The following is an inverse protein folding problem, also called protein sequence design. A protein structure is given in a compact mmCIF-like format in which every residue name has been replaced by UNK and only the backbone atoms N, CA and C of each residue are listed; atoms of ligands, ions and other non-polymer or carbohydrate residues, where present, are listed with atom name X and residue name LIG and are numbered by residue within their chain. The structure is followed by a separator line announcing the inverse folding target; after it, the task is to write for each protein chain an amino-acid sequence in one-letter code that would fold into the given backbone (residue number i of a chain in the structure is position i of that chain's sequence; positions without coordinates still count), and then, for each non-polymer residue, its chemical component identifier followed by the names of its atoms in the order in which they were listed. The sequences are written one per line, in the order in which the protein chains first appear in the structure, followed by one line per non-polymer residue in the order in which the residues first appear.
data_IF_846121789870
#
_entry.id   IF_846121789870
#
_cell.length_a   1.000
_cell.length_b   1.000
_cell.length_c   1.000
_cell.angle_alpha   90.00
_cell.angle_beta   90.00
_cell.angle_gamma   90.00
#
_symmetry.space_group_name_H-M   'P 1'
#
loop_
_entity.id
_entity.type
_entity.pdbx_description
1 polymer ?
#
# COMPACT_ATOMS: atom_id res chain seq x y z
N UNK A 1 -10.80 -13.84 2.86
CA UNK A 1 -9.61 -14.44 2.62
C UNK A 1 -8.32 -14.28 3.68
N UNK A 2 -7.14 -14.78 3.45
CA UNK A 2 -6.05 -14.83 4.24
C UNK A 2 -5.13 -15.12 3.17
N UNK A 3 -3.99 -13.79 3.79
CA UNK A 3 -2.85 -13.22 3.11
C UNK A 3 -1.87 -14.29 3.68
N UNK A 4 -1.08 -14.56 2.73
CA UNK A 4 0.06 -15.63 2.69
C UNK A 4 1.36 -14.40 3.55
N UNK A 5 1.18 -13.19 3.51
CA UNK A 5 2.73 -12.25 3.72
C UNK A 5 2.35 -12.03 5.21
N UNK A 6 1.10 -12.20 5.59
CA UNK A 6 0.88 -11.17 6.82
C UNK A 6 1.62 -11.54 7.68
N UNK A 7 2.59 -12.41 7.99
CA UNK A 7 3.27 -12.76 9.23
C UNK A 7 4.49 -11.91 8.83
N UNK A 8 4.92 -11.64 7.83
CA UNK A 8 6.72 -10.53 7.34
C UNK A 8 5.97 -9.55 7.37
N UNK A 9 4.58 -8.97 6.87
CA UNK A 9 3.93 -7.55 6.50
C UNK A 9 3.49 -6.93 7.63
N UNK A 10 3.97 -6.16 7.91
CA UNK A 10 3.44 -5.25 9.26
C UNK A 10 2.26 -4.29 8.85
N UNK A 11 1.60 -4.06 7.08
CA UNK A 11 0.52 -3.64 7.18
C UNK A 11 -0.86 -3.48 7.76
N UNK A 12 -1.13 -5.22 8.19
CA UNK A 12 -2.51 -5.21 8.46
C UNK A 12 -2.55 -5.19 9.99
N UNK A 13 -2.58 -4.69 10.67
CA UNK A 13 -3.16 -4.98 12.67
C UNK A 13 -3.96 -5.88 12.78
N UNK A 14 -5.03 -6.08 12.29
CA UNK A 14 -6.14 -6.96 12.62
C UNK A 14 -5.93 -8.22 11.12
N UNK A 15 -5.12 -8.87 11.07
CA UNK A 15 -5.04 -10.07 9.92
C UNK A 15 -5.13 -11.12 10.33
N UNK A 16 -6.54 -11.74 9.98
CA UNK A 16 -6.82 -12.99 10.85
C UNK A 16 -8.01 -13.13 11.79
N UNK A 17 -8.48 -11.97 11.89
CA UNK A 17 -9.83 -11.42 12.40
C UNK A 17 -10.97 -10.95 11.39
N UNK A 18 -12.06 -12.14 11.67
CA UNK A 18 -13.02 -12.08 11.49
C UNK A 18 -13.99 -10.53 10.73
N UNK A 19 -14.11 -9.74 10.35
CA UNK A 19 -14.36 -8.67 10.16
C UNK A 19 -15.53 -7.65 11.30
N UNK A 20 -16.48 -8.63 11.43
CA UNK A 20 -17.61 -8.48 12.58
C UNK A 20 -16.47 -8.01 13.90
N UNK A 21 -15.97 -8.80 14.19
CA UNK A 21 -14.80 -8.55 15.61
C UNK A 21 -14.15 -7.70 15.43
N UNK A 22 -13.46 -7.33 14.26
CA UNK A 22 -12.35 -5.88 13.76
C UNK A 22 -13.67 -4.87 14.41
N UNK A 23 -14.52 -4.82 13.51
CA UNK A 23 -15.76 -3.72 14.33
C UNK A 23 -16.14 -3.53 15.78
N UNK A 24 -16.12 -4.51 16.25
CA UNK A 24 -16.41 -4.60 17.91
C UNK A 24 -15.42 -4.36 18.19
N UNK A 25 -14.06 -4.66 17.85
CA UNK A 25 -12.69 -4.37 18.85
C UNK A 25 -12.36 -2.70 18.66
N UNK A 26 -12.44 -2.01 17.52
CA UNK A 26 -12.38 -0.63 17.47
C UNK A 26 -13.84 -0.05 18.01
N UNK A 27 -14.67 -0.43 18.10
CA UNK A 27 -16.09 0.80 18.57
C UNK A 27 -15.91 0.28 20.24
N UNK A 28 -15.07 -1.07 20.82
CA UNK A 28 -14.99 -0.72 22.29
C UNK A 28 -13.63 -0.18 22.67
N UNK A 29 -12.90 0.08 21.30
CA UNK A 29 -11.88 1.51 21.70
C UNK A 29 -11.79 2.49 21.60
N UNK A 30 -12.95 3.06 20.81
CA UNK A 30 -13.49 4.23 20.40
C UNK A 30 -13.98 4.73 21.92
N UNK A 31 -15.53 3.55 22.44
CA UNK A 31 -16.08 3.97 23.28
C UNK A 31 -14.92 4.34 24.86
N UNK A 32 -14.26 3.11 25.11
CA UNK A 32 -13.01 3.84 25.83
C UNK A 32 -12.21 5.02 25.96
N UNK A 33 -12.39 5.25 24.64
CA UNK A 33 -11.47 6.89 24.41
C UNK A 33 -11.69 7.85 24.57
N UNK A 34 -13.46 7.86 24.15
CA UNK A 34 -14.27 9.20 24.06
C UNK A 34 -15.69 8.74 24.74
N UNK A 35 -15.96 7.75 25.43
CA UNK A 35 -16.96 7.90 26.29
C UNK A 35 -17.18 8.48 27.62
N UNK A 36 -16.25 9.13 27.88
CA UNK A 36 -16.16 10.14 29.24
C UNK A 36 -16.30 11.27 28.81
N UNK A 37 -16.80 11.85 26.94
CA UNK A 37 -16.61 13.05 26.44
C UNK A 37 -18.00 13.28 25.49
N UNK A 38 -18.73 12.47 26.26
CA UNK A 38 -19.97 12.26 25.17
C UNK A 38 -20.42 10.88 24.19
N UNK A 39 -21.45 10.86 23.63
CA UNK A 39 -21.97 9.83 23.05
C UNK A 39 -21.50 9.08 22.07
N UNK A 40 -20.46 7.91 21.90
CA UNK A 40 -20.06 7.33 20.17
C UNK A 40 -21.03 6.62 20.30
N UNK A 41 -21.16 7.36 18.43
CA UNK A 41 -22.35 6.46 18.10
C UNK A 41 -21.64 4.79 17.54
N UNK A 42 -22.95 4.67 17.28
CA UNK A 42 -22.26 3.07 16.54
C UNK A 42 -21.61 2.68 15.12
N UNK A 43 -20.24 2.40 15.54
CA UNK A 43 -19.17 1.94 14.33
C UNK A 43 -20.29 1.86 12.89
N UNK A 44 -19.80 2.66 11.59
CA UNK A 44 -20.10 2.10 10.17
C UNK A 44 -19.55 1.32 9.51
N UNK A 45 -19.84 0.15 9.19
CA UNK A 45 -18.48 -0.94 8.96
C UNK A 45 -18.78 -1.07 7.36
N UNK A 46 -17.93 -1.20 6.42
CA UNK A 46 -17.98 -1.24 5.07
C UNK A 46 -18.57 -2.73 4.78
N UNK A 47 -18.96 -2.44 3.51
CA UNK A 47 -19.98 -3.97 2.81
C UNK A 47 -18.79 -4.85 2.18
N UNK A 48 -17.46 -4.08 2.05
CA UNK A 48 -16.63 -5.05 1.42
C UNK A 48 -14.95 -4.46 1.84
N UNK A 49 -14.66 -4.95 2.76
CA UNK A 49 -13.41 -4.92 3.34
C UNK A 49 -12.23 -4.99 3.03
N UNK A 50 -12.20 -5.49 1.44
CA UNK A 50 -11.22 -5.51 0.28
C UNK A 50 -10.88 -4.87 -0.33
N UNK A 51 -9.27 -4.40 -0.51
CA UNK A 51 -9.47 -3.35 -2.32
C UNK A 51 -9.90 -1.56 -1.74
N UNK A 52 -9.71 -1.66 -0.60
CA UNK A 52 -10.63 -0.07 -0.76
C UNK A 52 -8.81 0.59 -0.18
N UNK A 53 -7.65 0.17 -0.17
CA UNK A 53 -6.53 1.41 0.19
C UNK A 53 -6.85 1.82 -1.57
N UNK A 54 -6.76 3.33 -1.89
CA UNK A 54 -6.91 3.70 -3.29
C UNK A 54 -5.00 4.27 -3.10
N UNK A 55 -4.41 4.71 -1.95
CA UNK A 55 -3.04 5.23 -2.02
C UNK A 55 -2.18 3.77 -1.68
N UNK A 56 -1.40 3.57 -2.53
CA UNK A 56 -0.34 2.47 -2.73
C UNK A 56 0.93 2.78 -2.46
N UNK A 57 1.68 2.72 -1.31
CA UNK A 57 3.22 3.08 -1.76
C UNK A 57 3.86 1.78 -1.71
N UNK A 58 4.82 1.96 -2.91
CA UNK A 58 5.57 0.69 -3.04
C UNK A 58 7.56 1.09 -2.68
N UNK A 59 8.19 0.28 -2.37
CA UNK A 59 9.46 0.33 -2.42
C UNK A 59 9.63 -0.59 -3.34
N UNK A 60 10.97 -0.71 -4.05
CA UNK A 60 11.60 -1.54 -5.27
C UNK A 60 13.05 -1.76 -4.28
N UNK A 61 12.94 -3.01 -5.10
CA UNK A 61 14.23 -3.93 -4.21
C UNK A 61 14.96 -4.80 -5.51
N UNK A 62 15.95 -5.47 -5.11
CA UNK A 62 16.54 -6.66 -5.62
C UNK A 62 16.54 -7.79 -4.39
N UNK A 63 15.94 -8.86 -4.77
CA UNK A 63 15.95 -10.36 -4.24
C UNK A 63 17.48 -10.99 -4.18
N UNK A 64 17.83 -12.01 -3.75
CA UNK A 64 18.84 -12.97 -3.66
C UNK A 64 19.59 -13.10 -5.04
N UNK A 65 18.72 -12.92 -5.52
CA UNK A 65 18.84 -13.37 -7.23
C UNK A 65 19.39 -12.36 -8.15
N UNK A 66 18.96 -10.89 -8.05
CA UNK A 66 19.19 -9.94 -8.63
C UNK A 66 18.12 -9.16 -9.32
N UNK A 67 16.73 -10.37 -9.22
CA UNK A 67 15.55 -9.62 -9.60
C UNK A 67 15.00 -8.59 -8.80
N UNK A 68 14.20 -7.72 -9.89
CA UNK A 68 13.33 -6.65 -8.99
C UNK A 68 12.49 -6.71 -7.84
N UNK A 69 11.96 -6.86 -7.33
CA UNK A 69 11.11 -6.77 -6.58
C UNK A 69 10.54 -5.75 -6.26
N UNK A 70 9.06 -5.64 -5.86
CA UNK A 70 8.29 -4.52 -5.44
C UNK A 70 7.32 -4.97 -3.88
N UNK A 71 7.51 -4.47 -3.24
CA UNK A 71 6.25 -4.28 -1.97
C UNK A 71 6.26 -3.49 -0.38
N UNK A 72 6.62 -3.84 0.21
CA UNK A 72 6.92 -2.68 1.76
C UNK A 72 7.80 -3.24 2.35
N UNK A 73 8.39 -2.79 3.22
CA UNK A 73 9.11 -3.15 4.19
C UNK A 73 9.00 -3.77 5.40
N UNK A 74 9.52 -4.91 5.75
CA UNK A 74 9.52 -5.63 7.24
C UNK A 74 9.42 -5.05 8.13
N UNK A 75 8.30 -5.17 9.12
CA UNK A 75 8.50 -4.15 10.50
C UNK A 75 9.61 -4.17 11.34
N UNK A 76 10.30 -2.91 11.07
CA UNK A 76 11.16 -3.01 12.23
C UNK A 76 12.72 -3.21 11.59
N UNK A 77 12.63 -3.39 9.60
CA UNK A 77 13.70 -3.66 9.16
C UNK A 77 13.68 -2.37 8.17
N UNK A 78 14.85 -2.59 6.83
CA UNK A 78 14.85 -2.34 5.56
C UNK A 78 14.78 -2.99 4.47
N UNK A 79 13.94 -4.22 4.96
CA UNK A 79 14.34 -5.52 4.45
C UNK A 79 13.03 -5.72 3.45
N UNK A 80 12.69 -5.53 1.85
CA UNK A 80 11.66 -6.13 1.45
C UNK A 80 10.93 -7.00 1.24
N UNK A 81 9.65 -7.31 1.57
CA UNK A 81 8.89 -7.98 1.30
C UNK A 81 8.14 -8.01 0.28
N UNK A 82 8.59 -8.62 -0.88
CA UNK A 82 7.80 -9.00 -2.03
C UNK A 82 6.34 -9.23 -1.99
N UNK A 83 5.23 -7.77 -2.42
CA UNK A 83 3.85 -7.96 -2.52
C UNK A 83 3.57 -8.07 -4.15
N UNK A 84 2.73 -9.33 -3.89
CA UNK A 84 2.19 -9.57 -5.74
C UNK A 84 0.79 -9.09 -5.93
N UNK A 85 0.04 -9.90 -4.56
CA UNK A 85 -1.37 -9.78 -4.51
C UNK A 85 -1.90 -8.80 -2.98
N UNK A 86 -2.01 -7.52 -2.69
CA UNK A 86 -2.62 -7.35 -1.48
C UNK A 86 -3.73 -7.12 -1.51
N UNK A 87 -4.56 -7.34 -0.46
CA UNK A 87 -6.03 -7.86 -0.13
C UNK A 87 -6.72 -6.58 0.07
N UNK A 88 -5.90 -5.43 0.81
CA UNK A 88 -6.62 -4.05 1.10
C UNK A 88 -6.20 -3.30 0.14
N UNK A 89 -5.25 -3.24 -0.68
CA UNK A 89 -4.62 -2.38 -2.35
C UNK A 89 -5.41 -2.61 -3.10
N UNK A 90 -6.02 -1.32 -3.41
CA UNK A 90 -7.06 -1.30 -5.14
C UNK A 90 -6.10 -1.89 -6.11
N UNK A 91 -6.59 -2.73 -7.09
CA UNK A 91 -6.00 -3.42 -7.61
C UNK A 91 -5.19 -3.41 -8.81
N UNK A 92 -5.69 -1.88 -9.62
CA UNK A 92 -5.59 -0.50 -10.86
C UNK A 92 -3.80 -0.42 -9.84
N UNK A 93 -4.20 0.04 -8.95
CA UNK A 93 -2.58 0.62 -8.22
C UNK A 93 -1.80 -0.91 -7.78
N UNK A 94 -1.60 -2.02 -7.88
CA UNK A 94 -0.84 -3.31 -7.54
C UNK A 94 -0.95 -3.18 -9.13
N UNK A 95 -1.60 -3.18 -10.03
CA UNK A 95 -1.14 -3.47 -11.65
C UNK A 95 -0.18 -2.17 -11.88
N UNK A 96 -0.24 -0.72 -11.30
CA UNK A 96 0.41 0.54 -12.13
C UNK A 96 1.89 0.14 -11.13
N UNK A 97 1.91 -0.41 -10.17
CA UNK A 97 3.07 -0.90 -9.11
C UNK A 97 3.70 -1.97 -10.23
N UNK A 98 3.18 -3.16 -10.61
CA UNK A 98 3.72 -4.46 -11.21
C UNK A 98 4.19 -3.82 -12.68
N UNK A 99 3.65 -2.77 -13.37
CA UNK A 99 4.09 -2.64 -14.60
C UNK A 99 5.23 -2.11 -14.87
N UNK A 100 5.28 -0.81 -13.43
CA UNK A 100 6.81 0.07 -13.21
C UNK A 100 7.78 -0.80 -13.02
N UNK A 101 7.30 -1.78 -12.05
CA UNK A 101 8.71 -2.81 -11.54
C UNK A 101 9.16 -3.62 -13.10
N UNK A 102 8.60 -4.33 -13.99
CA UNK A 102 8.81 -4.21 -15.40
C UNK A 102 9.36 -3.26 -16.36
N UNK A 103 8.54 -1.98 -16.29
CA UNK A 103 10.03 -0.99 -16.98
C UNK A 103 11.05 -1.01 -16.51
N UNK A 104 11.48 -0.99 -14.92
CA UNK A 104 12.69 -1.01 -14.37
C UNK A 104 13.49 -1.58 -15.00
N UNK A 105 13.19 -3.07 -15.24
CA UNK A 105 13.80 -3.98 -15.78
C UNK A 105 14.36 -3.41 -17.68
N UNK A 106 13.37 -3.51 -18.27
CA UNK A 106 13.60 -3.15 -19.60
C UNK A 106 14.10 -1.81 -20.02
N UNK A 107 14.09 -0.73 -19.18
CA UNK A 107 15.10 0.54 -19.29
C UNK A 107 16.30 -0.03 -18.28
N UNK A 108 16.72 -1.27 -17.74
CA UNK A 108 17.79 -1.06 -17.07
C UNK A 108 18.24 0.27 -16.29
N UNK A 109 16.63 0.38 -15.18
CA UNK A 109 16.86 1.11 -14.51
C UNK A 109 17.28 0.34 -13.20
N UNK A 110 18.20 0.93 -12.45
CA UNK A 110 18.55 -0.07 -10.82
C UNK A 110 17.66 0.91 -10.13
N UNK A 111 17.48 -0.36 -8.82
CA UNK A 111 17.00 -0.09 -8.36
C UNK A 111 18.19 1.21 -6.94
N UNK A 112 17.60 1.86 -6.16
CA UNK A 112 17.86 2.38 -5.05
C UNK A 112 18.60 1.49 -4.14
N UNK A 113 19.79 1.24 -3.87
CA UNK A 113 20.83 0.86 -2.64
C UNK A 113 20.76 1.65 -1.47
N UNK A 114 19.96 1.32 -0.25
CA UNK A 114 20.47 2.24 0.97
C UNK A 114 21.79 1.70 1.44
N UNK A 115 22.57 0.43 1.76
CA UNK A 115 24.06 0.31 1.48
C UNK A 115 24.94 0.66 0.77
N UNK A 116 24.81 1.36 -0.12
CA UNK A 116 25.64 1.85 -1.28
C UNK A 116 25.64 3.10 -1.76
N UNK A 117 24.35 4.02 -1.38
CA UNK A 117 23.75 5.19 -1.51
C UNK A 117 23.69 5.18 -3.79
N UNK A 118 23.88 4.00 -3.97
CA UNK A 118 23.62 3.84 -5.68
C UNK A 118 21.94 3.39 -6.26
N UNK A 119 21.54 3.89 -7.08
CA UNK A 119 20.89 3.53 -7.55
C UNK A 119 19.38 4.93 -8.04
N UNK A 120 18.41 4.54 -8.71
CA UNK A 120 17.51 5.72 -8.74
C UNK A 120 16.17 5.77 -8.20
N UNK A 121 15.25 4.40 -8.25
CA UNK A 121 14.31 4.69 -8.07
C UNK A 121 14.33 3.50 -6.60
N UNK A 122 13.54 4.22 -5.28
CA UNK A 122 13.51 3.77 -4.10
C UNK A 122 11.98 3.62 -4.55
N UNK A 123 11.35 4.13 -4.66
CA UNK A 123 9.65 3.88 -4.27
C UNK A 123 8.87 4.46 -5.45
N UNK A 124 7.36 4.53 -5.28
CA UNK A 124 6.60 5.10 -6.58
C UNK A 124 5.18 5.14 -5.22
N UNK A 125 4.66 5.95 -5.69
CA UNK A 125 3.71 5.94 -5.15
C UNK A 125 2.50 6.09 -6.27
N UNK A 126 1.20 4.87 -6.09
CA UNK A 126 0.17 4.83 -6.74
C UNK A 126 -1.15 5.58 -6.02
N UNK A 127 -1.62 6.73 -6.41
CA UNK A 127 -2.95 7.11 -5.99
C UNK A 127 -4.33 7.35 -6.81
N UNK A 128 -4.92 6.38 -6.84
CA UNK A 128 -6.40 6.42 -7.19
C UNK A 128 -8.11 7.25 -6.62
N UNK A 129 -7.82 8.12 -7.54
CA UNK A 129 -8.76 9.18 -7.16
C UNK A 129 -10.33 8.95 -8.15
N UNK A 130 -11.10 8.23 -7.45
CA UNK A 130 -12.17 8.07 -8.29
C UNK A 130 -13.44 9.61 -9.02
N UNK A 131 -12.97 10.02 -8.38
CA UNK A 131 -13.66 12.05 -8.43
C UNK A 131 -13.18 12.47 -9.82
N UNK A 132 -12.21 12.22 -10.37
CA UNK A 132 -11.63 13.03 -11.70
C UNK A 132 -11.73 12.98 -13.13
N UNK A 133 -12.73 11.97 -13.18
CA UNK A 133 -13.37 11.67 -14.68
C UNK A 133 -14.22 12.49 -15.23
N UNK A 134 -14.45 13.41 -14.71
CA UNK A 134 -14.66 15.06 -15.68
C UNK A 134 -13.82 15.96 -15.78
N UNK A 135 -12.12 16.02 -15.92
CA UNK A 135 -11.54 16.74 -16.43
C UNK A 135 -10.31 16.14 -16.53
N UNK A 136 -10.10 15.23 -17.95
CA UNK A 136 -9.29 14.62 -18.58
C UNK A 136 -7.97 15.49 -18.40
N UNK A 137 -8.11 16.92 -18.27
CA UNK A 137 -7.06 17.97 -18.97
C UNK A 137 -6.30 18.18 -17.88
N UNK A 138 -6.62 17.92 -16.60
CA UNK A 138 -5.87 17.71 -15.76
C UNK A 138 -4.92 16.80 -14.92
N UNK A 139 -5.44 15.57 -15.29
CA UNK A 139 -4.36 14.47 -14.87
C UNK A 139 -3.19 14.45 -15.68
N UNK A 140 -3.29 15.07 -17.55
CA UNK A 140 -2.04 15.21 -17.65
C UNK A 140 -0.89 15.80 -16.97
N UNK A 141 -1.65 17.06 -16.01
CA UNK A 141 -0.67 17.92 -15.41
C UNK A 141 -0.20 17.43 -14.42
N UNK A 142 -0.63 16.49 -13.51
CA UNK A 142 -0.35 15.87 -12.57
C UNK A 142 0.97 14.61 -12.51
N UNK A 143 0.50 14.12 -13.88
CA UNK A 143 1.58 12.93 -13.94
C UNK A 143 3.19 13.39 -14.24
N UNK A 144 3.00 14.61 -15.02
CA UNK A 144 4.38 15.60 -15.03
C UNK A 144 5.25 16.02 -13.81
N UNK A 145 4.46 16.12 -12.24
CA UNK A 145 4.97 16.92 -11.66
C UNK A 145 5.14 16.22 -10.20
N UNK A 146 5.19 14.71 -10.33
CA UNK A 146 5.27 13.79 -8.86
C UNK A 146 5.93 12.36 -9.14
N UNK A 147 6.80 12.52 -10.12
CA UNK A 147 7.97 11.57 -10.13
C UNK A 147 9.46 12.27 -9.12
N UNK A 148 8.72 11.93 -7.81
CA UNK A 148 10.11 12.64 -7.19
C UNK A 148 10.93 11.37 -7.28
N UNK A 149 11.97 12.34 -8.32
CA UNK A 149 13.84 11.43 -8.75
C UNK A 149 14.31 12.00 -7.17
#
# INVERSE_FOLDING_TARGET
MKCNISKKCGGCQFQGIPYKEQLKKKQKKEQSLLGAYGKVCPIIGMENPYYYRNKVHAVFDRDRKGNIISGIYEEGTHRVVPVENCLIEDEKSQEIIRTIRGMLKSFKIRTYDEDTGYGLLRSAEAFLQERLWSSLSQVHRFFRRKIIL
#
